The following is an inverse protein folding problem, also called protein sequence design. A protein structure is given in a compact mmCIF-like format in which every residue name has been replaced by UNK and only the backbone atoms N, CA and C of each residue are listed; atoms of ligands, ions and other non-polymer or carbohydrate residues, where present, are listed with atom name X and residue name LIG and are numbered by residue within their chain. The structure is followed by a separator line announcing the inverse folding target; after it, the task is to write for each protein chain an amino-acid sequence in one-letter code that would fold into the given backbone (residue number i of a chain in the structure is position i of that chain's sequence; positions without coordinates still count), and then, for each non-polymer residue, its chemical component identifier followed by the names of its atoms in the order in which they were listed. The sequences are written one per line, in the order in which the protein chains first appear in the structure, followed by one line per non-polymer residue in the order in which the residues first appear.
data_IF_273020523361
#
_entry.id   IF_273020523361
#
_cell.length_a   1.000
_cell.length_b   1.000
_cell.length_c   1.000
_cell.angle_alpha   90.00
_cell.angle_beta   90.00
_cell.angle_gamma   90.00
#
_symmetry.space_group_name_H-M   'P 1'
#
loop_
_entity.id
_entity.type
_entity.pdbx_description
1 polymer ?
#
# COMPACT_ATOMS: atom_id res chain seq x y z
N UNK A 1 7.09 17.99 7.74
CA UNK A 1 6.19 16.61 7.87
C UNK A 1 5.95 15.41 8.76
N UNK A 2 5.14 14.77 9.67
CA UNK A 2 5.44 13.88 10.44
C UNK A 2 5.32 12.74 9.80
N UNK A 3 5.76 11.38 10.23
CA UNK A 3 5.84 10.18 9.76
C UNK A 3 4.52 9.80 9.37
N UNK A 4 3.49 9.81 10.11
CA UNK A 4 2.11 9.95 9.61
C UNK A 4 1.94 10.79 8.13
N UNK A 5 2.17 11.36 8.26
CA UNK A 5 1.78 12.26 6.91
C UNK A 5 2.77 11.90 6.02
N UNK A 6 3.87 11.11 5.47
CA UNK A 6 4.50 10.55 4.77
C UNK A 6 3.93 9.49 4.70
N UNK A 7 3.32 8.38 5.41
CA UNK A 7 2.33 7.22 4.83
C UNK A 7 1.52 7.11 4.16
N UNK A 8 0.61 8.21 3.85
CA UNK A 8 -0.25 8.38 3.11
C UNK A 8 -0.01 9.35 1.90
N UNK A 9 1.55 9.82 1.77
CA UNK A 9 1.64 11.07 0.38
C UNK A 9 1.54 10.14 -0.77
N UNK A 10 2.03 8.91 -1.29
CA UNK A 10 2.36 8.11 -2.61
C UNK A 10 1.23 7.86 -2.67
N UNK A 11 0.33 7.63 -1.85
CA UNK A 11 -1.38 6.76 -1.81
C UNK A 11 -1.91 8.12 -3.14
N UNK A 12 -2.57 9.18 -2.23
CA UNK A 12 -2.79 11.00 -2.46
C UNK A 12 -2.46 11.07 -4.21
N UNK A 13 -1.13 10.76 -3.81
CA UNK A 13 -0.48 11.43 -5.69
C UNK A 13 -0.99 10.46 -6.15
N UNK A 14 -0.88 9.51 -6.17
CA UNK A 14 -1.25 7.75 -7.42
C UNK A 14 -3.23 8.06 -7.18
N UNK A 15 -4.03 8.44 -6.50
CA UNK A 15 -5.58 8.52 -6.43
C UNK A 15 -5.54 10.13 -6.98
N UNK A 16 -4.82 10.99 -7.31
CA UNK A 16 -5.08 12.46 -7.98
C UNK A 16 -4.40 11.53 -9.55
N UNK A 17 -3.60 11.12 -9.99
CA UNK A 17 -2.74 10.33 -11.08
C UNK A 17 -4.18 10.09 -11.52
N UNK A 18 -4.72 9.19 -11.09
CA UNK A 18 -6.19 8.27 -11.66
C UNK A 18 -7.28 9.01 -11.56
N UNK A 19 -7.55 10.23 -11.29
CA UNK A 19 -8.44 11.13 -11.39
C UNK A 19 -7.98 12.03 -12.52
N UNK A 20 -6.78 12.59 -12.54
CA UNK A 20 -6.57 13.18 -13.73
C UNK A 20 -6.47 12.24 -15.24
N UNK A 21 -6.13 10.97 -15.08
CA UNK A 21 -6.41 9.96 -16.05
C UNK A 21 -7.69 9.66 -16.17
N UNK A 22 -8.15 9.24 -15.45
CA UNK A 22 -9.76 8.62 -15.49
C UNK A 22 -10.79 9.73 -16.12
N UNK A 23 -10.43 11.10 -15.59
CA UNK A 23 -11.44 12.44 -15.68
C UNK A 23 -11.31 13.39 -16.94
N UNK A 24 -9.99 13.68 -17.08
CA UNK A 24 -9.38 14.39 -18.01
C UNK A 24 -8.67 13.99 -19.41
N UNK A 25 -8.85 12.59 -18.88
CA UNK A 25 -7.73 12.08 -20.66
C UNK A 25 -8.81 12.19 -21.88
N UNK A 26 -8.36 12.54 -23.04
CA UNK A 26 -9.29 12.21 -24.53
C UNK A 26 -9.74 10.66 -24.37
N UNK A 27 -9.08 9.62 -23.80
CA UNK A 27 -8.98 8.01 -24.22
C UNK A 27 -10.48 7.82 -23.38
N UNK A 28 -10.77 8.51 -22.53
CA UNK A 28 -11.66 8.15 -21.30
C UNK A 28 -12.73 8.85 -21.91
N UNK A 29 -12.73 9.89 -22.20
CA UNK A 29 -13.56 11.37 -22.30
C UNK A 29 -15.18 10.01 -22.93
N UNK A 30 -15.23 9.09 -23.81
CA UNK A 30 -16.29 9.09 -24.80
C UNK A 30 -17.03 7.74 -23.57
N UNK A 31 -16.03 7.62 -22.15
CA UNK A 31 -17.39 6.93 -20.83
C UNK A 31 -17.49 7.83 -19.95
N UNK A 32 -17.83 9.11 -20.16
CA UNK A 32 -18.14 10.17 -19.86
C UNK A 32 -17.77 10.19 -18.09
N UNK A 33 -16.70 9.74 -18.00
CA UNK A 33 -16.32 9.19 -16.25
C UNK A 33 -16.08 10.49 -15.40
N UNK A 34 -16.78 9.88 -14.27
CA UNK A 34 -16.83 11.55 -13.49
C UNK A 34 -16.21 10.44 -11.80
N UNK A 35 -15.92 11.52 -11.01
CA UNK A 35 -15.98 11.43 -10.01
C UNK A 35 -16.64 11.34 -9.16
N UNK A 36 -17.14 10.02 -8.20
CA UNK A 36 -18.31 10.41 -6.90
C UNK A 36 -18.19 11.17 -6.15
N UNK A 37 -19.62 11.79 -6.40
CA UNK A 37 -19.27 13.00 -5.63
C UNK A 37 -19.88 13.08 -4.25
N UNK A 38 -20.37 11.97 -3.66
CA UNK A 38 -20.68 11.50 -2.41
C UNK A 38 -19.68 11.54 -1.79
N UNK A 39 -19.08 12.50 -0.37
CA UNK A 39 -18.14 12.33 0.22
C UNK A 39 -18.10 11.59 0.92
N UNK A 40 -16.90 10.21 1.47
CA UNK A 40 -16.65 9.49 2.19
C UNK A 40 -17.57 10.00 3.88
N UNK A 41 -17.69 9.19 4.76
CA UNK A 41 -18.65 9.19 6.15
C UNK A 41 -16.75 9.69 6.82
N UNK A 42 -16.81 10.75 7.48
CA UNK A 42 -15.80 11.64 8.30
C UNK A 42 -14.73 12.65 7.67
N UNK A 43 -15.14 12.43 6.10
CA UNK A 43 -14.70 13.27 5.37
C UNK A 43 -15.36 14.76 4.94
N UNK A 44 -16.49 14.90 4.90
CA UNK A 44 -17.71 15.97 4.16
C UNK A 44 -17.63 17.21 4.20
N UNK A 45 -16.99 17.34 5.47
CA UNK A 45 -16.69 18.67 5.51
C UNK A 45 -15.58 19.20 4.97
N UNK A 46 -14.74 18.19 4.01
CA UNK A 46 -13.58 18.77 3.53
C UNK A 46 -13.78 19.37 1.89
N UNK A 47 -13.36 19.98 1.25
CA UNK A 47 -13.65 20.64 -0.48
C UNK A 47 -13.58 19.49 -1.11
N UNK A 48 -14.51 18.89 -2.11
CA UNK A 48 -14.08 17.29 -2.75
C UNK A 48 -12.95 17.59 -3.89
N UNK A 49 -12.25 16.74 -3.87
CA UNK A 49 -11.10 16.48 -4.55
C UNK A 49 -10.00 17.80 -3.90
N UNK A 50 -10.29 18.17 -2.53
CA UNK A 50 -8.87 19.35 -2.19
C UNK A 50 -7.76 17.84 -1.51
N UNK A 51 -6.69 18.55 -1.38
CA UNK A 51 -5.27 18.15 -1.16
C UNK A 51 -6.00 16.98 0.37
N UNK A 52 -6.71 17.89 1.36
CA UNK A 52 -7.19 17.35 2.65
C UNK A 52 -8.12 16.44 2.47
N UNK A 53 -9.20 16.54 1.47
CA UNK A 53 -10.01 15.50 0.85
C UNK A 53 -9.35 14.06 0.44
N UNK A 54 -8.58 14.15 -0.34
CA UNK A 54 -7.27 12.87 -0.45
C UNK A 54 -7.02 12.46 0.80
N UNK A 55 -6.52 13.18 1.32
CA UNK A 55 -5.82 12.52 2.50
C UNK A 55 -6.45 11.82 3.49
N UNK A 56 -7.62 12.54 3.74
CA UNK A 56 -8.62 12.38 4.75
C UNK A 56 -9.51 11.12 3.85
N UNK A 57 -9.24 10.68 2.55
CA UNK A 57 -9.82 9.17 2.28
C UNK A 57 -8.61 8.29 2.14
N UNK A 58 -7.67 8.77 2.10
CA UNK A 58 -6.26 8.00 1.93
C UNK A 58 -6.48 6.66 3.78
N UNK A 59 -6.32 8.03 4.47
CA UNK A 59 -6.36 7.57 5.78
C UNK A 59 -8.10 6.78 6.17
N UNK A 60 -9.07 7.12 5.75
CA UNK A 60 -10.53 6.03 6.39
C UNK A 60 -10.49 5.20 5.05
N UNK A 61 -10.15 5.16 4.09
CA UNK A 61 -10.12 4.33 3.14
C UNK A 61 -9.41 3.37 2.51
N UNK A 62 -7.99 2.96 2.96
CA UNK A 62 -6.88 2.32 3.58
C UNK A 62 -7.52 1.14 3.72
N UNK A 63 -7.22 0.18 2.96
CA UNK A 63 -7.51 -1.46 3.43
C UNK A 63 -5.97 -1.86 3.10
N UNK A 64 -5.65 -3.24 3.37
CA UNK A 64 -5.26 -4.35 2.92
C UNK A 64 -5.90 -4.86 1.27
N UNK A 65 -4.30 -5.14 0.51
CA UNK A 65 -4.91 -6.25 -0.47
C UNK A 65 -4.62 -7.62 -0.39
N UNK A 66 -4.42 -7.88 0.99
CA UNK A 66 -4.29 -9.45 1.17
C UNK A 66 -2.86 -9.69 0.88
N UNK A 67 -2.04 -9.25 1.09
CA UNK A 67 -0.69 -9.12 0.58
C UNK A 67 0.60 -8.91 1.21
N UNK A 68 0.64 -9.71 2.90
CA UNK A 68 1.20 -10.15 3.56
C UNK A 68 2.88 -10.53 3.75
N UNK A 69 3.72 -10.10 3.67
CA UNK A 69 4.85 -10.78 3.16
C UNK A 69 5.85 -9.85 4.23
N UNK A 70 7.30 -10.54 4.04
CA UNK A 70 8.22 -10.01 5.00
C UNK A 70 8.50 -10.36 6.49
N UNK A 71 7.30 -11.54 7.27
CA UNK A 71 7.87 -12.24 8.38
C UNK A 71 9.06 -12.91 8.12
N UNK A 72 9.60 -13.39 7.78
CA UNK A 72 10.87 -14.03 7.48
C UNK A 72 11.83 -13.70 6.37
N UNK A 73 12.34 -12.25 6.60
CA UNK A 73 13.11 -11.78 5.97
C UNK A 73 14.44 -12.99 5.52
N UNK A 74 14.85 -12.61 3.87
CA UNK A 74 15.65 -13.48 3.70
C UNK A 74 16.68 -11.93 3.14
N UNK A 75 17.59 -12.23 3.57
CA UNK A 75 18.85 -11.76 3.46
C UNK A 75 20.41 -11.81 3.79
N UNK A 76 21.54 -11.08 3.34
CA UNK A 76 23.14 -11.34 3.69
C UNK A 76 23.58 -11.55 4.67
N UNK A 77 24.42 -12.57 4.35
CA UNK A 77 25.07 -13.27 6.09
C UNK A 77 25.18 -11.80 7.06
N UNK A 78 25.19 -10.79 6.36
CA UNK A 78 26.01 -9.78 7.19
C UNK A 78 24.38 -9.07 7.73
N UNK A 79 23.81 -9.40 7.29
CA UNK A 79 22.19 -8.49 7.94
C UNK A 79 21.57 -9.44 9.19
N UNK A 80 21.60 -9.01 10.17
CA UNK A 80 20.86 -9.29 11.74
C UNK A 80 19.75 -9.80 11.83
N UNK A 81 19.08 -9.12 10.83
CA UNK A 81 17.97 -9.15 10.77
C UNK A 81 17.07 -10.29 10.14
N UNK A 82 18.02 -10.92 9.02
CA UNK A 82 17.61 -11.95 8.42
C UNK A 82 17.50 -13.21 8.87
N UNK A 83 16.41 -13.99 8.41
CA UNK A 83 15.53 -15.03 9.02
C UNK A 83 15.79 -15.89 7.76
N UNK A 84 16.02 -16.06 6.72
CA UNK A 84 16.40 -16.75 5.60
C UNK A 84 17.83 -16.65 5.00
N UNK A 85 18.59 -17.41 4.21
CA UNK A 85 19.70 -17.10 3.26
C UNK A 85 18.85 -17.32 1.81
N UNK A 86 19.63 -16.77 0.71
CA UNK A 86 18.92 -16.49 -0.67
C UNK A 86 18.51 -18.19 -1.38
N UNK A 87 18.77 -18.92 -0.89
CA UNK A 87 18.32 -20.55 -1.05
C UNK A 87 17.33 -20.85 -0.06
N UNK A 88 16.54 -20.00 0.98
CA UNK A 88 15.49 -20.16 1.69
C UNK A 88 15.59 -21.02 3.01
N UNK A 89 16.87 -21.20 3.60
CA UNK A 89 17.78 -22.09 4.43
C UNK A 89 17.34 -21.24 5.67
N UNK A 90 16.77 -21.87 6.53
CA UNK A 90 16.46 -21.26 8.29
C UNK A 90 17.87 -21.34 8.48
N UNK A 91 18.27 -19.40 9.34
CA UNK A 91 19.59 -19.24 10.15
C UNK A 91 19.82 -20.40 11.42
N UNK A 92 20.62 -20.88 11.99
CA UNK A 92 20.59 -21.15 12.76
C UNK A 92 20.18 -23.02 13.47
N UNK A 93 19.42 -23.08 12.66
CA UNK A 93 18.50 -24.40 12.54
C UNK A 93 19.68 -25.64 12.04
N UNK A 94 21.03 -25.50 11.92
CA UNK A 94 21.54 -26.75 11.60
C UNK A 94 21.37 -27.66 10.63
N UNK A 95 20.00 -27.46 9.98
CA UNK A 95 19.32 -28.14 9.47
C UNK A 95 18.43 -29.92 9.90
N UNK A 96 18.13 -29.40 10.84
CA UNK A 96 17.33 -30.31 11.86
C UNK A 96 15.76 -30.19 11.57
N UNK A 97 15.48 -30.91 10.42
CA UNK A 97 13.79 -30.99 9.58
C UNK A 97 13.43 -32.06 11.25
N UNK A 98 12.48 -31.68 11.95
CA UNK A 98 11.83 -32.70 12.72
C UNK A 98 11.17 -33.65 12.26
N UNK A 99 11.65 -34.75 13.24
CA UNK A 99 11.48 -36.11 12.75
C UNK A 99 9.99 -36.44 12.48
N UNK A 100 8.87 -35.59 12.56
CA UNK A 100 7.63 -36.10 12.19
C UNK A 100 7.06 -36.30 10.65
N UNK A 101 7.94 -35.68 9.90
CA UNK A 101 8.02 -36.11 8.07
C UNK A 101 8.90 -36.75 7.56
N UNK A 102 9.45 -37.88 8.17
CA UNK A 102 10.29 -39.56 8.04
C UNK A 102 9.13 -40.49 8.45
#
# INVERSE_FOLDING_TARGET
MTSVERRFSRKVEGAKLIHKVMVESPAMRKYKVRFNPLKIPGCHHLDLLSDEYWTCLAYHYTLTIYHPVGTAKMGPDSDPMAVVDPRLKVRGTGNKMSPILQ
#
